data_IF_204643508161
#
_entry.id   IF_204643508161
#
_cell.length_a   1.000
_cell.length_b   1.000
_cell.length_c   1.000
_cell.angle_alpha   90.00
_cell.angle_beta   90.00
_cell.angle_gamma   90.00
#
_symmetry.space_group_name_H-M   'P 1'
#
loop_
_entity.id
_entity.type
_entity.pdbx_description
1 polymer ?
#
# COMPACT_ATOMS: atom_id res chain seq x y z
N UNK A 1 41.54 52.09 -23.08
CA UNK A 1 40.79 54.08 -23.19
C UNK A 1 39.33 53.75 -22.74
N UNK A 2 38.75 54.02 -21.58
CA UNK A 2 37.81 53.48 -20.98
C UNK A 2 36.61 54.28 -21.74
N UNK A 3 35.38 53.30 -20.80
CA UNK A 3 33.66 54.00 -20.94
C UNK A 3 33.03 53.45 -21.91
N UNK A 4 31.53 52.48 -21.59
CA UNK A 4 31.02 52.84 -20.28
C UNK A 4 29.91 51.69 -20.15
N UNK A 5 29.52 51.43 -18.88
CA UNK A 5 28.89 50.94 -18.33
C UNK A 5 27.50 51.45 -18.17
N UNK A 6 26.55 50.78 -18.48
CA UNK A 6 24.75 51.22 -17.98
C UNK A 6 23.53 50.47 -18.93
N UNK A 7 22.35 50.19 -17.82
CA UNK A 7 22.32 49.85 -16.75
C UNK A 7 21.11 48.54 -16.54
N UNK A 8 21.16 47.84 -15.17
CA UNK A 8 20.06 47.72 -14.76
C UNK A 8 18.33 48.54 -14.89
N UNK A 9 17.33 47.74 -15.32
CA UNK A 9 16.20 48.07 -15.15
C UNK A 9 15.30 47.19 -14.73
N UNK A 10 15.49 46.82 -13.18
CA UNK A 10 14.45 46.20 -12.81
C UNK A 10 12.61 46.65 -12.92
N UNK A 11 11.82 45.82 -13.21
CA UNK A 11 10.69 46.05 -13.57
C UNK A 11 10.02 45.85 -12.08
N UNK A 12 8.78 47.32 -12.17
CA UNK A 12 7.95 47.29 -11.02
C UNK A 12 7.01 45.94 -10.52
N UNK A 13 7.55 45.20 -9.46
CA UNK A 13 6.90 44.30 -8.52
C UNK A 13 5.38 45.19 -8.30
N UNK A 14 4.40 45.39 -8.93
CA UNK A 14 2.99 44.99 -8.65
C UNK A 14 2.61 44.51 -7.55
N UNK A 15 2.45 44.99 -6.79
CA UNK A 15 1.83 44.22 -5.66
C UNK A 15 0.24 44.67 -5.18
N UNK A 16 -0.59 44.01 -5.94
CA UNK A 16 -2.14 44.43 -5.37
C UNK A 16 -2.59 43.88 -4.35
N UNK A 17 -2.40 44.15 -3.54
CA UNK A 17 -2.74 44.18 -2.37
C UNK A 17 -4.69 44.45 -2.36
N UNK A 18 -5.30 43.29 -2.57
CA UNK A 18 -6.54 43.50 -2.12
C UNK A 18 -7.26 43.35 -0.72
N UNK A 19 -7.34 44.17 0.14
CA UNK A 19 -7.88 44.02 1.43
C UNK A 19 -9.53 43.66 1.24
N UNK A 20 -10.07 42.96 2.31
CA UNK A 20 -11.43 42.73 3.25
C UNK A 20 -12.26 43.05 2.33
N UNK A 21 -13.35 41.95 2.52
CA UNK A 21 -14.60 42.80 3.26
C UNK A 21 -15.59 41.15 3.06
N UNK A 22 -15.14 40.75 4.98
CA UNK A 22 -16.25 40.57 5.83
C UNK A 22 -17.40 40.16 5.15
N UNK A 23 -18.51 38.80 5.53
CA UNK A 23 -19.74 38.88 6.05
C UNK A 23 -19.93 37.56 4.94
N UNK A 24 -20.64 36.54 5.76
CA UNK A 24 -21.93 36.20 6.12
C UNK A 24 -21.46 35.40 7.16
N UNK A 25 -21.78 35.22 8.78
CA UNK A 25 -22.34 34.69 9.71
C UNK A 25 -23.94 33.91 9.05
N UNK A 26 -24.50 32.26 8.43
CA UNK A 26 -25.18 31.59 8.81
C UNK A 26 -25.14 30.58 9.45
N UNK A 27 -25.59 30.56 10.55
CA UNK A 27 -25.98 29.38 10.98
C UNK A 27 -27.00 28.69 10.63
N UNK A 28 -26.60 27.46 10.62
CA UNK A 28 -27.99 26.47 10.39
C UNK A 28 -27.39 25.34 11.18
N UNK A 29 -28.05 24.96 12.66
CA UNK A 29 -28.18 23.84 13.61
C UNK A 29 -28.66 22.51 12.48
N UNK A 30 -28.18 21.47 12.61
CA UNK A 30 -28.64 20.18 12.02
C UNK A 30 -28.12 19.36 12.85
N UNK A 31 -28.78 19.06 14.50
CA UNK A 31 -28.37 18.54 15.61
C UNK A 31 -28.82 16.91 15.02
N UNK A 32 -28.70 15.88 14.05
CA UNK A 32 -29.41 14.83 14.23
C UNK A 32 -28.80 13.45 14.95
N UNK A 33 -29.47 13.76 16.46
CA UNK A 33 -29.65 12.54 17.09
C UNK A 33 -29.71 11.09 16.43
N UNK A 34 -28.67 10.62 16.85
CA UNK A 34 -28.31 8.82 16.27
C UNK A 34 -28.32 8.15 17.75
N UNK A 35 -29.77 8.03 18.20
CA UNK A 35 -29.51 7.53 19.28
C UNK A 35 -30.04 5.78 18.98
N UNK A 36 -28.63 5.37 18.73
CA UNK A 36 -28.85 3.88 18.39
C UNK A 36 -28.76 3.18 20.06
N UNK A 37 -30.01 2.68 20.28
CA UNK A 37 -29.91 1.61 21.93
C UNK A 37 -29.17 0.26 21.05
N UNK A 38 -28.23 0.38 22.61
CA UNK A 38 -27.33 -0.93 22.83
C UNK A 38 -28.38 -1.94 23.57
N UNK A 39 -28.76 -2.95 23.12
CA UNK A 39 -29.93 -3.49 23.83
C UNK A 39 -29.04 -4.42 24.05
N UNK A 40 -28.59 -4.38 25.65
CA UNK A 40 -27.73 -5.22 26.27
C UNK A 40 -28.48 -6.35 26.81
N UNK A 41 -27.78 -7.79 26.35
CA UNK A 41 -28.95 -9.05 26.49
C UNK A 41 -27.84 -9.41 27.70
N UNK A 42 -27.82 -8.72 28.81
CA UNK A 42 -27.57 -9.31 30.17
C UNK A 42 -29.06 -10.95 30.29
N UNK A 43 -28.74 -11.77 29.74
CA UNK A 43 -28.76 -13.00 30.97
C UNK A 43 -27.89 -13.80 31.55
N UNK A 44 -27.86 -14.24 32.75
CA UNK A 44 -28.90 -14.96 33.60
C UNK A 44 -28.87 -15.34 34.81
N UNK A 45 -29.28 -15.20 36.08
CA UNK A 45 -28.92 -15.66 37.39
C UNK A 45 -28.59 -16.95 37.25
N UNK A 46 -27.41 -17.47 37.91
CA UNK A 46 -27.18 -18.53 37.96
C UNK A 46 -28.26 -19.15 39.18
N UNK A 47 -29.04 -20.29 38.74
CA UNK A 47 -29.99 -21.39 39.69
C UNK A 47 -28.31 -22.05 40.28
N UNK A 48 -28.68 -22.76 41.24
CA UNK A 48 -27.63 -23.73 41.78
C UNK A 48 -28.24 -25.38 40.77
N UNK A 49 -27.11 -25.72 40.03
CA UNK A 49 -27.64 -26.93 38.81
C UNK A 49 -26.58 -28.10 39.73
N UNK A 50 -26.70 -28.96 40.07
CA UNK A 50 -27.00 -30.54 40.46
C UNK A 50 -25.35 -30.92 39.41
N UNK A 51 -24.78 -31.52 39.94
CA UNK A 51 -24.01 -32.30 39.30
C UNK A 51 -23.90 -32.89 38.07
N UNK A 52 -23.94 -32.72 36.91
CA UNK A 52 -23.99 -33.42 35.36
C UNK A 52 -23.27 -34.24 35.42
N UNK A 53 -23.15 -35.20 34.64
CA UNK A 53 -21.78 -36.53 34.38
C UNK A 53 -20.90 -35.83 33.66
N UNK A 54 -19.48 -36.08 34.13
CA UNK A 54 -18.01 -35.71 33.64
C UNK A 54 -18.49 -36.03 32.12
N UNK A 55 -18.35 -35.17 31.26
CA UNK A 55 -18.19 -35.52 29.63
C UNK A 55 -16.64 -35.76 29.15
N UNK A 56 -16.14 -36.92 29.08
CA UNK A 56 -15.00 -36.95 28.49
C UNK A 56 -14.24 -35.99 27.46
N UNK A 57 -13.53 -35.46 27.60
CA UNK A 57 -13.25 -34.21 26.35
C UNK A 57 -12.60 -35.07 24.61
N UNK A 58 -13.17 -35.67 23.82
CA UNK A 58 -12.58 -36.42 23.00
C UNK A 58 -11.21 -35.18 22.69
N UNK A 59 -10.22 -35.73 22.01
CA UNK A 59 -9.06 -35.02 21.75
C UNK A 59 -9.36 -33.90 20.56
N UNK A 60 -9.41 -32.83 20.33
CA UNK A 60 -9.56 -31.86 19.83
C UNK A 60 -8.62 -32.55 18.22
N UNK A 61 -8.47 -32.64 17.28
CA UNK A 61 -7.88 -32.90 15.87
C UNK A 61 -7.23 -31.76 15.94
N UNK A 62 -5.91 -32.25 16.11
CA UNK A 62 -5.05 -30.86 15.79
C UNK A 62 -4.43 -30.79 14.18
N UNK A 63 -5.26 -29.54 14.15
CA UNK A 63 -5.27 -29.05 12.72
C UNK A 63 -3.70 -29.68 11.81
N UNK A 64 -3.41 -29.92 10.76
CA UNK A 64 -2.50 -30.11 10.16
C UNK A 64 -1.81 -28.89 10.10
N UNK A 65 -0.12 -28.62 10.57
CA UNK A 65 0.14 -27.09 9.99
C UNK A 65 0.29 -26.55 9.13
N UNK A 66 -0.13 -25.53 8.50
CA UNK A 66 -0.09 -24.65 7.68
C UNK A 66 1.10 -25.11 6.49
N UNK A 67 1.15 -25.30 5.38
CA UNK A 67 1.79 -25.04 4.66
C UNK A 67 2.59 -23.67 4.16
N UNK A 68 3.82 -23.73 4.00
CA UNK A 68 4.34 -22.80 4.19
C UNK A 68 4.55 -22.07 2.68
N UNK A 69 3.64 -20.89 2.11
CA UNK A 69 3.54 -20.05 1.24
C UNK A 69 4.98 -20.44 -0.16
N UNK A 70 3.92 -21.09 -1.19
CA UNK A 70 5.04 -21.17 -2.52
C UNK A 70 4.30 -21.09 -3.33
N UNK A 71 4.71 -20.35 -4.88
CA UNK A 71 4.12 -19.92 -5.64
C UNK A 71 3.29 -21.18 -6.43
N UNK A 72 2.20 -20.66 -6.92
CA UNK A 72 1.08 -21.51 -7.56
C UNK A 72 0.92 -21.27 -9.08
N UNK A 73 2.29 -21.44 -9.93
CA UNK A 73 2.02 -21.54 -11.39
C UNK A 73 1.11 -21.45 -12.35
N UNK A 74 0.39 -20.71 -12.69
CA UNK A 74 -0.78 -19.97 -13.25
C UNK A 74 -2.01 -19.51 -12.28
N UNK A 75 -1.84 -19.43 -11.14
CA UNK A 75 -2.65 -18.85 -10.65
C UNK A 75 -2.98 -17.19 -10.17
N UNK A 76 -4.24 -17.33 -9.47
CA UNK A 76 -4.29 -16.11 -9.66
C UNK A 76 -3.28 -15.21 -8.54
N UNK A 77 -3.79 -13.83 -8.96
CA UNK A 77 -3.17 -13.17 -7.90
C UNK A 77 -3.25 -13.18 -6.79
N UNK A 78 -4.41 -13.37 -5.81
CA UNK A 78 -4.68 -13.57 -4.52
C UNK A 78 -4.39 -15.19 -4.06
N UNK A 79 -4.41 -15.79 -5.33
CA UNK A 79 -3.55 -17.56 -4.86
C UNK A 79 -2.16 -17.26 -4.55
N UNK A 80 -1.21 -16.29 -5.26
CA UNK A 80 0.07 -15.90 -5.15
C UNK A 80 0.43 -14.82 -3.71
N UNK A 81 -0.45 -14.04 -3.40
CA UNK A 81 -0.22 -12.84 -3.08
C UNK A 81 0.77 -13.57 -1.16
N UNK A 82 0.53 -14.65 -0.59
CA UNK A 82 1.48 -15.29 0.47
C UNK A 82 2.80 -15.26 0.15
N UNK A 83 2.85 -16.15 -0.86
CA UNK A 83 4.25 -16.18 -1.42
C UNK A 83 5.31 -15.24 -2.27
N UNK A 84 4.54 -14.04 -2.90
CA UNK A 84 4.64 -12.71 -2.96
C UNK A 84 5.29 -12.02 -2.12
N UNK A 85 4.16 -11.98 -0.83
CA UNK A 85 4.54 -10.87 0.37
C UNK A 85 6.19 -11.83 1.32
N UNK A 86 5.98 -13.33 1.23
CA UNK A 86 7.13 -13.89 2.08
C UNK A 86 8.92 -13.42 1.03
N UNK A 87 8.55 -13.83 -0.46
CA UNK A 87 9.77 -13.03 -0.86
C UNK A 87 10.36 -11.60 -0.83
N UNK A 88 9.11 -10.48 -0.53
CA UNK A 88 9.40 -9.14 -0.08
C UNK A 88 10.17 -8.83 0.79
N UNK A 89 9.22 -9.40 1.96
CA UNK A 89 9.51 -9.79 3.38
C UNK A 89 11.16 -10.01 3.82
N UNK A 90 11.58 -11.00 2.83
CA UNK A 90 12.82 -11.71 3.13
C UNK A 90 13.67 -11.07 1.86
N UNK A 91 13.14 -10.22 0.78
CA UNK A 91 14.14 -9.03 0.36
C UNK A 91 14.80 -8.14 1.32
N UNK A 92 13.84 -7.63 1.99
CA UNK A 92 13.96 -6.31 3.21
C UNK A 92 14.36 -6.57 4.59
N UNK A 93 14.58 -8.10 4.52
CA UNK A 93 14.99 -8.86 6.34
C UNK A 93 17.00 -9.08 5.25
N UNK A 94 16.90 -9.24 3.89
CA UNK A 94 18.69 -9.97 4.07
C UNK A 94 18.91 -7.98 3.48
N UNK A 95 18.24 -6.91 2.94
CA UNK A 95 18.62 -5.69 2.73
C UNK A 95 17.66 -4.46 2.79
N UNK A 96 17.20 -4.02 4.09
CA UNK A 96 16.31 -3.10 4.62
C UNK A 96 16.11 -1.75 3.58
N UNK A 97 17.63 -1.29 2.97
CA UNK A 97 17.90 -0.49 2.30
C UNK A 97 17.20 -0.57 0.72
N UNK A 98 16.78 -2.12 0.44
CA UNK A 98 16.11 -2.41 -1.11
C UNK A 98 15.55 -1.86 -1.92
N UNK A 99 16.20 -1.73 -3.02
CA UNK A 99 15.45 -0.69 -3.90
C UNK A 99 14.90 -1.43 -5.16
N UNK A 100 14.05 -1.09 -6.49
CA UNK A 100 13.29 -1.67 -7.26
C UNK A 100 13.64 -3.07 -8.15
N UNK A 101 14.92 -2.57 -8.30
CA UNK A 101 15.48 -3.89 -8.82
C UNK A 101 15.48 -4.72 -7.91
N UNK A 102 16.30 -4.99 -6.74
CA UNK A 102 16.12 -5.75 -5.60
C UNK A 102 14.98 -6.66 -5.19
N UNK A 103 13.46 -5.83 -5.42
CA UNK A 103 12.08 -6.94 -5.51
C UNK A 103 12.38 -7.51 -6.41
N UNK A 104 12.52 -6.57 -7.82
CA UNK A 104 11.61 -7.76 -9.29
C UNK A 104 13.06 -8.95 -9.63
N UNK A 105 14.40 -8.47 -9.11
CA UNK A 105 15.36 -9.59 -9.14
C UNK A 105 14.67 -11.01 -7.98
N UNK A 106 14.47 -10.45 -7.08
CA UNK A 106 13.89 -11.68 -5.48
C UNK A 106 12.73 -12.27 -6.23
N UNK A 107 11.95 -11.63 -6.94
CA UNK A 107 10.26 -12.38 -7.54
C UNK A 107 10.85 -12.59 -8.91
N UNK A 108 11.68 -12.73 -9.93
CA UNK A 108 12.04 -13.36 -10.94
C UNK A 108 12.99 -14.27 -10.36
N UNK A 109 14.00 -14.43 -9.37
CA UNK A 109 14.56 -15.83 -8.83
C UNK A 109 13.23 -16.37 -7.84
N UNK A 110 12.54 -16.18 -7.56
CA UNK A 110 11.40 -16.87 -7.29
C UNK A 110 10.40 -17.56 -7.76
N UNK A 111 10.61 -17.27 -9.32
CA UNK A 111 9.56 -17.91 -10.77
C UNK A 111 8.39 -16.90 -10.98
N UNK A 112 8.88 -15.61 -10.67
CA UNK A 112 7.53 -14.87 -11.33
C UNK A 112 8.25 -14.47 -12.60
N UNK A 113 7.61 -14.41 -13.62
CA UNK A 113 7.56 -13.78 -15.20
C UNK A 113 8.37 -11.98 -15.09
N UNK A 114 9.80 -11.56 -15.09
CA UNK A 114 10.08 -10.52 -15.59
C UNK A 114 8.81 -9.68 -16.61
N UNK A 115 8.58 -10.38 -17.41
CA UNK A 115 8.06 -9.35 -18.37
C UNK A 115 6.24 -9.25 -18.43
N UNK A 116 5.81 -9.98 -17.02
CA UNK A 116 4.91 -9.44 -16.75
C UNK A 116 4.74 -8.38 -15.12
N UNK A 117 6.03 -7.49 -15.47
CA UNK A 117 6.04 -6.90 -14.14
C UNK A 117 6.09 -5.83 -14.48
N UNK A 118 5.85 -4.38 -13.58
CA UNK A 118 6.05 -2.81 -13.30
C UNK A 118 7.06 -2.77 -12.43
N UNK A 119 7.77 -1.77 -12.48
CA UNK A 119 8.46 -0.93 -11.15
C UNK A 119 7.92 0.57 -11.82
N UNK A 120 8.08 1.65 -10.36
CA UNK A 120 7.70 2.66 -10.60
C UNK A 120 9.60 3.36 -10.75
N UNK A 121 9.65 5.12 -11.19
CA UNK A 121 10.94 5.46 -10.80
C UNK A 121 11.24 5.03 -9.57
N UNK A 122 12.91 5.28 -9.15
CA UNK A 122 13.61 4.91 -8.01
C UNK A 122 14.25 5.73 -7.59
N UNK A 123 13.96 7.26 -8.13
CA UNK A 123 14.88 8.32 -8.04
C UNK A 123 13.86 9.26 -8.69
N UNK A 124 14.66 10.47 -7.76
CA UNK A 124 14.01 11.69 -8.15
C UNK A 124 14.94 12.77 -9.29
N UNK A 125 14.53 13.48 -9.72
CA UNK A 125 14.93 14.29 -11.02
C UNK A 125 16.32 14.81 -10.50
N UNK A 126 16.23 15.05 -8.83
CA UNK A 126 18.09 15.65 -9.19
C UNK A 126 18.88 14.40 -7.86
N UNK A 127 18.13 13.17 -8.24
CA UNK A 127 18.97 11.83 -7.85
C UNK A 127 18.92 11.17 -6.87
N UNK A 128 17.98 11.61 -6.02
CA UNK A 128 17.61 11.42 -4.56
C UNK A 128 17.07 9.99 -4.71
N UNK A 129 16.93 9.32 -4.04
CA UNK A 129 15.90 7.75 -3.69
C UNK A 129 14.58 8.41 -3.56
N UNK A 130 13.74 7.75 -4.17
CA UNK A 130 12.05 7.65 -4.31
C UNK A 130 11.95 7.87 -2.66
N UNK A 131 10.93 8.22 -2.17
CA UNK A 131 10.40 8.21 -1.07
C UNK A 131 9.58 7.14 -0.99
N UNK A 132 8.79 6.38 -1.77
CA UNK A 132 8.23 5.06 -1.95
C UNK A 132 8.37 4.53 -3.03
N UNK A 133 8.50 3.50 -3.43
CA UNK A 133 8.20 2.73 -5.04
C UNK A 133 7.29 1.95 -4.66
N UNK A 134 7.00 1.59 -6.31
CA UNK A 134 5.84 0.65 -6.12
C UNK A 134 6.42 -0.13 -6.80
N UNK A 135 5.54 -2.19 -7.32
CA UNK A 135 6.26 -2.50 -8.08
C UNK A 135 5.18 -3.86 -8.17
N UNK A 136 5.00 -4.46 -9.41
CA UNK A 136 3.98 -5.30 -9.43
C UNK A 136 4.74 -6.48 -10.17
N UNK A 137 3.67 -7.66 -10.35
CA UNK A 137 3.42 -8.51 -11.29
C UNK A 137 2.04 -9.18 -11.79
N UNK A 138 1.45 -8.58 -13.21
CA UNK A 138 0.16 -8.98 -14.05
C UNK A 138 -0.02 -10.86 -13.61
N UNK A 139 -0.56 -11.03 -13.23
CA UNK A 139 -1.50 -12.49 -13.30
C UNK A 139 -2.50 -12.73 -14.00
N UNK A 140 -2.42 -12.89 -15.18
CA UNK A 140 -3.87 -13.19 -16.00
C UNK A 140 -4.36 -11.65 -16.07
N UNK A 141 -5.96 -11.36 -15.19
CA UNK A 141 -6.63 -9.82 -15.47
C UNK A 141 -6.50 -9.53 -14.23
N UNK A 142 -5.12 -10.15 -13.66
CA UNK A 142 -5.28 -9.45 -11.57
C UNK A 142 -3.58 -9.44 -11.77
N UNK A 143 -3.69 -8.32 -10.81
CA UNK A 143 -2.12 -7.66 -10.19
C UNK A 143 -1.37 -7.81 -9.11
N UNK A 144 -0.88 -8.67 -8.27
CA UNK A 144 -0.07 -8.36 -7.55
C UNK A 144 0.64 -7.07 -7.35
N UNK A 145 0.23 -6.06 -6.40
CA UNK A 145 0.90 -4.45 -6.58
C UNK A 145 1.58 -4.87 -4.69
N UNK A 146 2.77 -4.66 -4.85
CA UNK A 146 4.15 -4.18 -3.68
C UNK A 146 4.41 -2.99 -3.75
N UNK A 147 4.14 -1.99 -2.63
CA UNK A 147 4.86 -0.73 -2.45
C UNK A 147 6.02 -1.30 -1.12
N UNK A 148 7.04 -0.16 -1.46
CA UNK A 148 7.88 0.34 0.25
C UNK A 148 8.45 1.64 0.41
N UNK A 149 8.22 1.61 0.99
CA UNK A 149 9.23 3.20 1.44
C UNK A 149 8.76 3.49 2.58
N UNK A 150 9.33 5.10 3.18
CA UNK A 150 9.29 5.59 4.47
C UNK A 150 7.76 6.42 4.52
N UNK A 151 7.82 6.84 3.21
CA UNK A 151 6.07 7.69 3.04
C UNK A 151 5.34 6.61 2.99
N UNK A 152 5.14 5.27 2.85
CA UNK A 152 4.32 4.16 2.95
C UNK A 152 4.01 3.21 4.13
N UNK A 153 4.89 3.74 4.99
CA UNK A 153 5.05 3.35 6.35
C UNK A 153 5.73 1.73 6.84
N UNK A 154 6.47 1.41 5.19
CA UNK A 154 7.45 0.27 4.87
C UNK A 154 6.74 -0.15 4.18
N UNK A 155 6.62 -1.83 4.08
CA UNK A 155 6.51 -2.44 2.96
C UNK A 155 5.13 -3.36 2.90
N UNK A 156 4.00 -2.57 1.73
CA UNK A 156 2.95 -3.46 1.84
C UNK A 156 2.24 -3.55 0.72
N UNK A 157 1.32 -5.36 0.41
CA UNK A 157 0.77 -5.67 -0.81
C UNK A 157 -0.51 -5.62 -1.00
N UNK A 158 -1.20 -5.34 -1.82
CA UNK A 158 -2.76 -6.06 -2.54
C UNK A 158 -2.88 -6.44 -3.78
N UNK A 159 -3.78 -6.80 -4.17
CA UNK A 159 -3.95 -7.12 -5.26
C UNK A 159 -5.27 -6.42 -6.17
N UNK A 160 -5.16 -6.62 -6.81
CA UNK A 160 -6.03 -5.69 -8.06
C UNK A 160 -6.33 -5.83 -9.44
N UNK A 161 -7.74 -5.94 -9.58
CA UNK A 161 -7.90 -6.12 -11.69
C UNK A 161 -6.73 -5.42 -12.12
N UNK A 162 -6.29 -5.64 -13.23
CA UNK A 162 -5.67 -4.91 -13.90
C UNK A 162 -6.31 -3.63 -14.72
N UNK A 163 -5.97 -2.51 -15.03
CA UNK A 163 -6.06 -1.64 -14.97
C UNK A 163 -6.34 -1.45 -16.66
N UNK A 164 -7.28 -0.39 -17.49
CA UNK A 164 -7.66 0.02 -18.58
C UNK A 164 -6.86 -0.08 -19.75
N UNK A 165 -5.44 0.27 -19.26
CA UNK A 165 -4.56 0.15 -20.27
C UNK A 165 -3.68 -1.30 -20.47
N UNK A 166 -4.02 -1.95 -19.65
CA UNK A 166 -3.59 -3.62 -19.62
C UNK A 166 -2.45 -3.96 -18.62
N UNK A 167 -2.08 -2.91 -18.06
CA UNK A 167 -1.26 -2.62 -16.97
C UNK A 167 -1.62 -2.61 -15.70
N UNK A 168 -0.60 -2.88 -14.54
CA UNK A 168 -0.71 -3.27 -13.34
C UNK A 168 -0.52 -1.18 -12.26
N UNK A 169 -0.15 -0.65 -12.77
CA UNK A 169 0.68 0.74 -11.88
C UNK A 169 0.00 1.90 -12.93
N UNK A 170 -0.56 2.73 -11.66
CA UNK A 170 -0.91 4.17 -12.04
C UNK A 170 0.27 5.11 -12.36
N UNK A 171 0.61 5.89 -13.08
CA UNK A 171 1.71 6.42 -13.96
C UNK A 171 2.46 6.10 -14.75
N UNK A 172 3.42 6.56 -14.27
CA UNK A 172 5.00 6.40 -15.44
C UNK A 172 5.86 5.13 -14.47
N UNK A 173 5.97 4.13 -15.39
CA UNK A 173 7.05 3.05 -15.13
C UNK A 173 7.83 2.91 -15.55
N UNK A 174 9.24 2.56 -14.66
CA UNK A 174 10.59 2.64 -15.53
C UNK A 174 10.37 1.32 -16.25
N UNK A 175 11.35 1.01 -17.70
CA UNK A 175 11.91 -0.14 -18.10
C UNK A 175 12.39 -1.23 -17.15
N UNK A 176 12.22 -2.44 -17.43
CA UNK A 176 12.77 -3.33 -17.02
C UNK A 176 14.15 -3.89 -17.69
N UNK A 177 15.25 -3.32 -17.88
CA UNK A 177 15.65 -3.90 -19.34
C UNK A 177 17.11 -4.38 -18.74
N UNK A 178 17.24 -5.01 -17.52
CA UNK A 178 18.82 -5.50 -16.81
C UNK A 178 18.49 -6.64 -16.98
#
# INVERSE_FOLDING_TARGET
>A
MPHLTSPHSAGPHDIRRVGTQRRLLVSAAGALLVAGALAGCVGGTPAPTTAAPSVSQTPTSSAPPAAEPALVPGGTAEQNLPFFDKINKATLAANPAAKGRDFVDALVAAGFDKSAMQLTVDTTTIGLAANSIQFSVKLGDTCLIGQNGADAGGYSSMTTPVLGNGGCLIGQTRAIDW
#
